data_IF_468703366402
#
_entry.id   IF_468703366402
#
_cell.length_a   1.000
_cell.length_b   1.000
_cell.length_c   1.000
_cell.angle_alpha   90.00
_cell.angle_beta   90.00
_cell.angle_gamma   90.00
#
_symmetry.space_group_name_H-M   'P 1'
#
loop_
_entity.id
_entity.type
_entity.pdbx_description
1 polymer ?
#
# COMPACT_ATOMS: atom_id res chain seq x y z
N UNK A 1 -26.36 90.26 62.21
CA UNK A 1 -25.36 89.28 62.11
C UNK A 1 -25.19 88.49 60.41
N UNK A 2 -23.88 89.07 59.71
CA UNK A 2 -23.52 88.66 58.28
C UNK A 2 -23.52 86.94 58.20
N UNK A 3 -23.70 86.03 58.11
CA UNK A 3 -23.36 84.70 58.07
C UNK A 3 -23.34 84.41 56.15
N UNK A 4 -22.05 85.12 55.67
CA UNK A 4 -21.28 84.24 54.45
C UNK A 4 -20.86 83.13 54.70
N UNK A 5 -21.30 82.11 53.85
CA UNK A 5 -20.43 80.92 53.52
C UNK A 5 -21.06 80.44 52.08
N UNK A 6 -21.29 81.10 51.41
CA UNK A 6 -21.72 80.32 49.98
C UNK A 6 -20.71 79.52 49.59
N UNK A 7 -20.75 78.38 50.46
CA UNK A 7 -19.82 77.26 49.78
C UNK A 7 -19.98 76.81 48.73
N UNK A 8 -19.05 77.23 47.76
CA UNK A 8 -19.29 77.00 45.69
C UNK A 8 -18.84 75.73 45.86
N UNK A 9 -19.94 74.88 45.54
CA UNK A 9 -20.24 73.63 45.03
C UNK A 9 -19.06 73.15 44.03
N UNK A 10 -18.36 72.89 43.82
CA UNK A 10 -17.07 72.68 43.05
C UNK A 10 -17.43 72.23 41.71
N UNK A 11 -17.25 72.91 40.99
CA UNK A 11 -17.31 72.18 39.57
C UNK A 11 -17.14 71.10 39.08
N UNK A 12 -17.82 69.78 38.76
CA UNK A 12 -17.29 68.34 38.92
C UNK A 12 -17.38 67.88 37.67
N UNK A 13 -16.88 67.29 37.29
CA UNK A 13 -16.22 66.78 35.82
C UNK A 13 -16.43 65.19 36.26
N UNK A 14 -17.35 65.00 35.18
CA UNK A 14 -17.46 63.10 35.40
C UNK A 14 -17.18 62.95 33.54
N UNK A 15 -17.01 61.53 33.47
CA UNK A 15 -17.13 61.25 31.99
C UNK A 15 -17.63 59.68 31.74
N UNK A 16 -18.20 59.42 30.14
CA UNK A 16 -18.93 58.65 30.06
C UNK A 16 -18.44 58.11 28.93
N UNK A 17 -17.64 56.90 28.94
CA UNK A 17 -17.22 56.02 27.39
C UNK A 17 -18.30 55.25 26.92
N UNK A 18 -18.48 55.10 25.66
CA UNK A 18 -19.66 54.14 25.02
C UNK A 18 -18.73 53.18 24.37
N UNK A 19 -18.89 51.95 24.59
CA UNK A 19 -18.63 50.88 24.20
C UNK A 19 -19.66 50.46 23.03
N UNK A 20 -18.67 50.93 21.34
CA UNK A 20 -19.81 50.59 20.23
C UNK A 20 -19.57 49.40 19.83
N UNK A 21 -20.73 48.76 19.51
CA UNK A 21 -21.18 46.98 19.04
C UNK A 21 -20.76 47.32 17.86
N UNK A 22 -20.15 46.27 17.11
CA UNK A 22 -20.17 45.52 16.07
C UNK A 22 -20.85 46.30 15.11
N UNK A 23 -20.56 46.69 13.53
CA UNK A 23 -21.54 47.23 12.93
C UNK A 23 -22.19 48.50 12.79
N UNK A 24 -21.46 49.18 14.34
CA UNK A 24 -22.10 50.21 14.12
C UNK A 24 -20.82 51.21 14.45
N UNK A 25 -21.06 52.40 14.12
CA UNK A 25 -20.01 53.24 13.66
C UNK A 25 -20.24 54.75 15.05
N UNK A 26 -19.87 55.00 15.66
CA UNK A 26 -19.77 56.20 16.57
C UNK A 26 -19.74 57.83 15.76
N UNK A 27 -20.60 58.06 15.31
CA UNK A 27 -20.55 59.51 14.16
C UNK A 27 -20.60 60.76 15.31
N UNK A 28 -21.24 60.94 16.21
CA UNK A 28 -20.83 62.53 16.69
C UNK A 28 -21.43 62.13 18.06
N UNK A 29 -20.52 63.01 19.05
CA UNK A 29 -21.13 63.09 20.64
C UNK A 29 -21.30 64.90 20.75
N UNK A 30 -22.41 64.89 21.14
CA UNK A 30 -22.85 66.73 21.25
C UNK A 30 -23.46 66.70 22.53
N UNK A 31 -22.78 67.33 23.29
CA UNK A 31 -23.73 68.06 24.95
C UNK A 31 -24.29 69.44 24.51
N UNK A 32 -25.10 69.71 25.10
CA UNK A 32 -26.09 70.76 25.50
C UNK A 32 -25.52 71.95 26.17
N UNK A 33 -24.16 71.48 27.23
CA UNK A 33 -23.25 72.39 27.66
C UNK A 33 -22.07 73.13 26.89
N UNK A 34 -21.85 74.59 27.68
CA UNK A 34 -20.73 75.04 26.59
C UNK A 34 -19.62 74.43 26.90
N UNK A 35 -19.26 74.26 28.15
CA UNK A 35 -18.15 73.73 28.87
C UNK A 35 -17.94 72.33 29.00
N UNK A 36 -18.69 71.57 28.75
CA UNK A 36 -19.04 69.78 28.13
C UNK A 36 -18.56 69.44 26.75
N UNK A 37 -17.83 68.80 27.24
CA UNK A 37 -17.29 68.23 25.52
C UNK A 37 -17.25 66.52 24.93
N UNK A 38 -17.54 66.13 23.86
CA UNK A 38 -17.46 65.19 23.48
C UNK A 38 -16.24 64.63 22.39
N UNK A 39 -15.47 63.72 22.79
CA UNK A 39 -14.65 62.94 21.66
C UNK A 39 -15.31 61.64 21.40
N UNK A 40 -15.43 61.72 19.93
CA UNK A 40 -15.70 60.50 18.89
C UNK A 40 -14.60 59.20 19.02
N UNK A 41 -13.32 59.62 19.17
CA UNK A 41 -12.04 59.28 19.02
C UNK A 41 -11.98 58.44 19.98
N UNK A 42 -12.29 58.44 21.79
CA UNK A 42 -12.05 58.43 22.58
C UNK A 42 -13.51 57.32 22.92
N UNK A 43 -14.95 57.47 22.08
CA UNK A 43 -16.26 57.48 22.27
C UNK A 43 -16.81 57.89 24.02
N UNK A 44 -16.16 59.35 24.10
CA UNK A 44 -15.97 59.88 25.75
C UNK A 44 -16.58 61.04 25.62
N UNK A 45 -17.54 61.46 26.58
CA UNK A 45 -18.36 62.53 26.85
C UNK A 45 -17.82 62.75 28.01
N UNK A 46 -17.28 64.04 28.37
CA UNK A 46 -16.70 64.51 29.43
C UNK A 46 -17.72 65.74 30.12
N UNK A 47 -18.18 65.72 30.93
CA UNK A 47 -19.46 66.85 31.53
C UNK A 47 -18.95 67.22 33.20
N UNK A 48 -18.89 68.85 32.63
CA UNK A 48 -18.44 69.37 33.85
C UNK A 48 -19.71 70.36 34.05
N UNK A 49 -20.47 69.72 35.48
CA UNK A 49 -21.70 70.20 35.46
C UNK A 49 -21.35 71.34 37.35
N UNK A 50 -22.52 72.34 36.40
CA UNK A 50 -22.47 73.60 37.43
C UNK A 50 -23.54 73.16 38.29
N UNK A 51 -23.54 73.94 39.47
CA UNK A 51 -24.81 73.92 40.38
C UNK A 51 -26.26 74.07 39.97
N UNK A 52 -26.85 73.32 39.97
CA UNK A 52 -28.65 73.58 39.40
C UNK A 52 -28.51 73.25 38.03
N UNK A 53 -27.44 73.01 37.19
CA UNK A 53 -27.09 72.54 36.22
C UNK A 53 -27.78 71.07 35.75
N UNK A 54 -28.17 70.87 34.33
CA UNK A 54 -28.17 69.52 34.00
C UNK A 54 -27.33 69.84 32.57
N UNK A 55 -26.64 68.72 32.57
CA UNK A 55 -26.05 68.26 31.64
C UNK A 55 -26.69 67.53 30.45
N UNK A 56 -26.65 67.58 29.32
CA UNK A 56 -27.04 66.10 28.26
C UNK A 56 -26.07 66.15 27.03
N UNK A 57 -25.22 65.02 26.97
CA UNK A 57 -24.40 64.30 26.05
C UNK A 57 -25.77 63.83 25.29
N UNK A 58 -25.14 63.52 23.96
CA UNK A 58 -26.27 62.66 22.61
C UNK A 58 -24.96 62.27 22.06
N UNK A 59 -25.01 60.46 21.85
CA UNK A 59 -23.91 59.60 21.51
C UNK A 59 -24.89 59.12 20.26
N UNK A 60 -23.99 59.52 18.65
CA UNK A 60 -25.02 58.73 17.52
C UNK A 60 -24.20 58.57 16.71
N UNK A 61 -25.17 57.04 16.92
CA UNK A 61 -24.41 55.77 16.19
C UNK A 61 -24.85 55.83 14.62
N UNK A 62 -24.39 55.22 13.93
CA UNK A 62 -24.61 55.06 12.81
C UNK A 62 -24.41 53.86 12.28
N UNK A 63 -24.96 52.90 12.00
CA UNK A 63 -25.44 51.41 11.56
C UNK A 63 -24.86 51.57 9.95
N UNK A 64 -23.16 50.48 10.26
CA UNK A 64 -22.39 50.53 8.91
C UNK A 64 -23.12 49.79 7.90
N UNK A 65 -23.56 50.05 6.76
CA UNK A 65 -24.26 50.31 5.51
C UNK A 65 -24.10 48.72 4.93
N UNK A 66 -23.13 48.47 4.69
CA UNK A 66 -22.46 47.65 3.74
C UNK A 66 -22.32 46.27 4.54
N UNK A 67 -22.23 45.78 5.75
CA UNK A 67 -22.40 44.43 6.56
C UNK A 67 -22.73 43.33 5.60
N UNK A 68 -22.13 42.15 5.78
CA UNK A 68 -22.93 41.03 5.05
C UNK A 68 -23.41 40.02 6.39
N UNK A 69 -23.74 39.15 6.27
CA UNK A 69 -24.34 38.01 7.01
C UNK A 69 -23.69 36.58 6.83
N UNK A 70 -23.57 35.66 7.30
CA UNK A 70 -23.27 34.13 7.35
C UNK A 70 -23.80 33.26 8.55
N UNK A 71 -24.89 32.92 7.30
CA UNK A 71 -25.43 31.73 7.95
C UNK A 71 -24.95 30.28 7.75
N UNK A 72 -25.13 29.29 8.98
CA UNK A 72 -24.91 27.81 8.76
C UNK A 72 -26.13 27.47 8.77
N UNK A 73 -26.27 26.20 8.06
CA UNK A 73 -27.24 25.65 8.38
C UNK A 73 -26.83 24.21 8.11
N UNK A 74 -27.33 23.34 9.29
CA UNK A 74 -27.00 22.12 9.21
C UNK A 74 -28.46 20.91 8.91
N UNK A 75 -27.59 20.23 7.90
CA UNK A 75 -28.43 18.82 7.20
C UNK A 75 -28.10 17.73 8.13
N UNK A 76 -28.97 16.90 7.71
CA UNK A 76 -28.78 15.34 8.52
C UNK A 76 -29.41 14.17 7.96
N UNK A 77 -28.93 13.08 7.60
CA UNK A 77 -29.35 12.10 7.16
C UNK A 77 -28.90 10.81 7.50
N UNK A 78 -29.28 9.84 6.73
CA UNK A 78 -29.62 8.26 7.43
C UNK A 78 -30.84 7.67 8.28
N UNK A 79 -30.48 6.44 8.99
CA UNK A 79 -31.53 5.14 9.77
C UNK A 79 -31.76 6.36 10.78
N UNK A 80 -33.11 6.34 11.48
CA UNK A 80 -32.97 6.56 12.86
C UNK A 80 -32.83 8.01 13.63
N UNK A 81 -32.53 8.92 12.86
CA UNK A 81 -32.29 9.89 13.63
C UNK A 81 -33.46 10.74 13.96
N UNK A 82 -33.15 10.68 15.46
CA UNK A 82 -33.91 10.82 17.20
C UNK A 82 -33.68 12.32 17.59
N UNK A 83 -32.17 12.31 17.60
CA UNK A 83 -31.65 12.88 18.31
C UNK A 83 -30.26 13.88 17.87
N UNK A 84 -29.40 14.91 17.41
CA UNK A 84 -28.08 15.19 17.19
C UNK A 84 -28.07 16.35 17.84
N UNK A 85 -26.86 16.91 17.61
CA UNK A 85 -26.00 17.51 18.09
C UNK A 85 -24.50 18.25 17.49
N UNK A 86 -24.39 19.64 16.86
CA UNK A 86 -23.14 19.12 16.26
C UNK A 86 -22.43 20.75 16.87
N UNK A 87 -21.23 20.68 17.24
CA UNK A 87 -19.96 22.09 18.15
C UNK A 87 -19.83 22.25 16.47
N UNK A 88 -19.78 24.14 16.54
CA UNK A 88 -19.06 24.89 15.58
C UNK A 88 -17.76 25.64 16.23
N UNK A 89 -17.21 25.60 15.42
CA UNK A 89 -15.72 26.73 15.91
C UNK A 89 -15.97 27.76 14.66
N UNK A 90 -15.63 29.49 14.98
CA UNK A 90 -15.50 30.52 14.19
C UNK A 90 -17.23 30.63 14.71
N UNK A 91 -16.95 32.30 14.67
CA UNK A 91 -18.45 33.37 14.32
C UNK A 91 -18.99 33.11 16.07
N UNK A 92 -18.01 33.05 17.24
CA UNK A 92 -18.20 33.05 18.46
C UNK A 92 -18.46 31.47 19.19
N UNK A 93 -18.29 30.48 18.46
CA UNK A 93 -19.03 29.24 18.40
C UNK A 93 -19.97 28.98 19.12
N UNK A 94 -20.55 28.49 18.17
CA UNK A 94 -22.27 27.41 18.40
C UNK A 94 -22.46 25.83 18.64
N UNK A 95 -23.50 25.54 18.65
CA UNK A 95 -23.81 24.17 18.72
C UNK A 95 -25.25 24.05 17.61
N UNK A 96 -25.57 23.48 16.76
CA UNK A 96 -26.78 22.93 15.78
C UNK A 96 -27.17 21.61 16.70
N UNK A 97 -28.48 21.65 16.63
CA UNK A 97 -29.16 20.51 16.89
C UNK A 97 -30.16 20.65 16.44
N UNK A 98 -31.31 19.00 16.71
CA UNK A 98 -32.39 18.92 16.37
C UNK A 98 -33.53 19.96 16.72
N UNK A 99 -33.19 20.96 17.73
CA UNK A 99 -33.94 22.28 18.18
C UNK A 99 -33.50 23.80 17.50
N UNK A 100 -32.40 23.58 17.07
CA UNK A 100 -31.85 25.06 16.33
C UNK A 100 -30.92 24.41 15.13
N UNK A 101 -31.48 24.04 13.76
CA UNK A 101 -30.70 23.80 13.19
C UNK A 101 -30.04 24.55 11.80
N UNK A 102 -30.18 25.79 12.43
CA UNK A 102 -29.36 27.29 12.01
C UNK A 102 -29.02 28.07 12.65
N UNK A 103 -27.93 28.85 12.35
CA UNK A 103 -27.26 30.15 12.80
C UNK A 103 -26.90 30.90 11.65
N UNK A 104 -27.44 32.14 12.20
CA UNK A 104 -26.99 33.36 11.43
C UNK A 104 -26.14 34.71 12.39
N UNK A 105 -24.20 34.61 11.80
CA UNK A 105 -24.15 35.97 12.75
C UNK A 105 -24.33 37.37 10.81
N UNK A 106 -24.82 38.03 11.57
CA UNK A 106 -25.14 39.50 10.81
C UNK A 106 -24.28 40.76 11.34
N UNK A 107 -24.01 41.52 10.36
CA UNK A 107 -23.47 42.61 10.99
C UNK A 107 -22.04 42.62 11.15
N UNK A 108 -21.43 41.38 9.72
CA UNK A 108 -20.05 40.88 9.60
C UNK A 108 -19.64 41.77 8.63
N UNK A 109 -18.37 42.48 8.71
CA UNK A 109 -17.64 43.66 7.48
C UNK A 109 -17.21 42.30 6.43
N UNK A 110 -16.56 43.15 5.67
CA UNK A 110 -15.54 42.78 5.21
C UNK A 110 -14.23 42.15 5.39
N UNK A 111 -14.69 40.55 5.39
CA UNK A 111 -13.60 40.06 5.91
C UNK A 111 -13.35 38.85 5.16
N UNK A 112 -12.51 37.57 5.85
CA UNK A 112 -12.32 35.94 5.79
C UNK A 112 -12.94 35.78 6.88
N UNK A 113 -13.72 34.61 7.20
CA UNK A 113 -14.30 34.06 8.19
C UNK A 113 -13.84 32.65 7.94
N UNK A 114 -13.83 31.60 8.96
CA UNK A 114 -13.80 29.99 9.13
C UNK A 114 -14.24 29.95 10.11
N UNK A 115 -15.53 29.06 9.34
CA UNK A 115 -16.10 27.99 10.65
C UNK A 115 -15.47 26.58 10.17
N UNK A 116 -15.39 25.81 11.56
CA UNK A 116 -15.05 24.60 11.43
C UNK A 116 -16.31 23.36 12.13
N UNK A 117 -17.21 22.52 11.47
CA UNK A 117 -17.90 21.62 12.26
C UNK A 117 -16.77 20.78 13.33
N UNK A 118 -16.65 21.01 14.72
CA UNK A 118 -15.64 20.05 15.44
C UNK A 118 -16.59 18.51 15.51
N UNK A 119 -15.20 17.66 15.07
CA UNK A 119 -15.55 16.30 14.71
C UNK A 119 -15.08 15.19 15.97
N UNK A 120 -14.38 16.62 17.13
CA UNK A 120 -13.43 15.97 18.23
C UNK A 120 -14.80 15.28 19.41
N UNK A 121 -16.33 15.67 19.14
CA UNK A 121 -16.93 15.21 20.07
C UNK A 121 -18.27 14.22 19.21
N UNK A 122 -17.82 14.12 18.28
CA UNK A 122 -18.51 13.54 17.04
C UNK A 122 -18.83 11.58 17.70
N UNK A 123 -20.18 11.61 18.29
CA UNK A 123 -20.74 9.87 18.75
C UNK A 123 -20.66 8.99 17.67
N UNK A 124 -20.80 7.95 18.50
CA UNK A 124 -20.36 6.60 17.16
C UNK A 124 -21.76 6.41 16.29
N UNK A 125 -21.22 6.14 15.22
CA UNK A 125 -22.71 6.01 14.12
C UNK A 125 -22.39 7.14 13.12
N UNK A 126 -21.96 8.39 13.99
CA UNK A 126 -22.29 10.03 12.93
C UNK A 126 -20.65 10.30 12.06
N UNK A 127 -21.09 10.66 11.19
CA UNK A 127 -20.34 10.76 9.92
C UNK A 127 -20.21 12.30 9.21
N UNK A 128 -19.27 12.79 8.94
CA UNK A 128 -19.11 13.84 8.37
C UNK A 128 -19.36 13.96 7.08
N UNK A 129 -20.32 14.73 6.29
CA UNK A 129 -20.76 14.34 4.94
C UNK A 129 -20.22 15.73 4.17
N UNK A 130 -20.47 17.13 4.37
CA UNK A 130 -19.52 17.56 3.55
C UNK A 130 -19.95 19.22 3.81
N UNK A 131 -19.42 20.19 3.04
CA UNK A 131 -20.25 21.79 3.33
C UNK A 131 -20.33 22.29 1.92
N UNK A 132 -21.34 22.96 1.59
CA UNK A 132 -22.09 23.71 0.14
C UNK A 132 -22.43 24.68 0.78
N UNK A 133 -22.02 25.52 0.29
CA UNK A 133 -22.76 27.18 0.16
C UNK A 133 -23.30 27.65 -0.92
N UNK A 134 -24.39 28.89 -1.00
CA UNK A 134 -25.16 28.81 -1.74
C UNK A 134 -24.86 30.01 -2.60
N UNK A 135 -23.60 31.27 -2.58
CA UNK A 135 -23.43 32.00 -3.17
C UNK A 135 -22.51 32.04 -4.11
N UNK A 136 -21.30 30.90 -4.21
CA UNK A 136 -20.24 30.82 -5.03
C UNK A 136 -18.94 31.88 -4.86
N UNK A 137 -19.14 32.25 -3.39
CA UNK A 137 -18.46 33.37 -2.88
C UNK A 137 -17.22 32.78 -3.49
N UNK A 138 -15.75 33.69 -3.40
CA UNK A 138 -14.51 32.71 -3.18
C UNK A 138 -14.29 31.83 -1.72
N UNK A 139 -14.76 31.01 -1.81
CA UNK A 139 -15.31 29.97 -0.43
C UNK A 139 -14.08 28.73 -0.66
N UNK A 140 -13.48 28.51 0.32
CA UNK A 140 -12.33 27.65 0.20
C UNK A 140 -12.99 26.31 1.33
N UNK A 141 -13.15 25.38 1.01
CA UNK A 141 -13.51 24.12 2.05
C UNK A 141 -12.37 23.17 1.77
N UNK A 142 -11.94 22.99 2.85
CA UNK A 142 -11.13 22.14 3.54
C UNK A 142 -11.24 20.34 4.85
N UNK A 143 -11.55 19.67 4.36
CA UNK A 143 -12.57 18.50 4.77
C UNK A 143 -13.80 18.95 5.64
N UNK A 144 -13.83 19.23 6.95
CA UNK A 144 -14.52 19.83 8.06
C UNK A 144 -14.87 21.34 8.18
N UNK A 145 -14.41 22.36 7.25
CA UNK A 145 -13.83 23.67 7.24
C UNK A 145 -14.38 24.15 6.24
N UNK A 146 -14.69 25.70 6.44
CA UNK A 146 -14.71 26.42 4.94
C UNK A 146 -14.18 27.81 5.67
N UNK A 147 -13.46 28.23 4.79
CA UNK A 147 -13.32 29.43 4.80
C UNK A 147 -14.15 30.56 3.98
N UNK A 148 -14.76 31.46 4.56
CA UNK A 148 -15.53 32.30 3.64
C UNK A 148 -15.32 33.53 3.43
N UNK A 149 -14.50 34.09 1.87
CA UNK A 149 -14.38 35.31 1.97
C UNK A 149 -15.39 36.39 1.54
N UNK A 150 -15.59 37.09 2.64
CA UNK A 150 -17.48 38.11 2.78
C UNK A 150 -16.96 39.23 2.01
N UNK A 151 -17.32 39.78 0.98
CA UNK A 151 -17.88 40.88 0.30
C UNK A 151 -18.45 41.90 0.99
N UNK A 152 -18.71 43.09 0.38
CA UNK A 152 -19.30 44.28 1.06
C UNK A 152 -20.50 43.82 1.10
N UNK A 153 -21.71 43.63 2.04
CA UNK A 153 -22.85 43.67 2.02
C UNK A 153 -22.94 42.31 1.17
N UNK A 154 -22.57 41.29 1.78
CA UNK A 154 -22.79 39.79 0.81
C UNK A 154 -23.53 39.01 1.77
N UNK A 155 -24.23 38.16 1.46
CA UNK A 155 -25.08 37.36 2.66
C UNK A 155 -24.80 35.45 2.05
N UNK A 156 -24.02 35.05 3.06
CA UNK A 156 -23.66 33.59 2.79
C UNK A 156 -23.95 32.47 3.42
N UNK A 157 -24.74 31.42 2.60
CA UNK A 157 -25.33 30.42 3.34
C UNK A 157 -24.56 29.41 2.89
N UNK A 158 -24.02 28.31 4.12
CA UNK A 158 -23.26 27.07 3.89
C UNK A 158 -23.85 25.87 4.92
N UNK A 159 -24.17 25.46 4.36
CA UNK A 159 -24.77 24.39 4.64
C UNK A 159 -23.74 22.99 4.87
N UNK A 160 -23.79 22.44 6.39
CA UNK A 160 -22.77 21.01 6.78
C UNK A 160 -24.13 20.05 6.47
N UNK A 161 -23.68 19.21 6.03
CA UNK A 161 -24.38 17.83 6.00
C UNK A 161 -23.75 16.55 6.66
N UNK A 162 -24.36 16.31 7.74
CA UNK A 162 -24.09 14.57 8.46
C UNK A 162 -24.93 13.74 8.19
N UNK A 163 -24.13 12.45 8.06
CA UNK A 163 -25.20 11.00 8.30
C UNK A 163 -25.19 10.52 9.11
N UNK A 164 -26.36 9.69 10.16
CA UNK A 164 -25.97 8.89 11.18
C UNK A 164 -26.15 7.35 10.28
N UNK A 165 -25.52 6.49 10.68
CA UNK A 165 -25.48 4.96 9.97
C UNK A 165 -25.35 4.09 11.63
N UNK A 166 -26.10 3.01 12.43
CA UNK A 166 -26.46 2.59 12.94
C UNK A 166 -25.39 1.21 12.45
N UNK A 167 -24.13 1.20 13.29
CA UNK A 167 -23.47 0.20 12.94
C UNK A 167 -24.30 -1.24 13.27
N UNK A 168 -24.89 -1.07 13.79
CA UNK A 168 -25.88 -2.78 14.22
C UNK A 168 -26.10 -2.80 12.66
N UNK A 169 -26.23 -2.36 11.78
CA UNK A 169 -25.93 -3.10 10.30
C UNK A 169 -24.90 -2.90 9.31
N UNK A 170 -23.68 -2.70 9.75
CA UNK A 170 -22.52 -2.85 9.36
C UNK A 170 -22.48 -4.74 9.09
N UNK A 171 -21.57 -4.75 8.07
CA UNK A 171 -21.67 -6.49 7.82
C UNK A 171 -20.43 -6.57 8.91
N UNK A 172 -20.69 -7.55 9.86
CA UNK A 172 -19.41 -8.51 10.09
C UNK A 172 -18.47 -8.60 9.37
N UNK A 173 -17.22 -8.52 8.99
CA UNK A 173 -16.79 -8.91 8.19
C UNK A 173 -15.58 -10.24 8.48
N UNK A 174 -15.51 -11.72 8.05
CA UNK A 174 -15.29 -12.47 8.27
C UNK A 174 -15.10 -14.01 7.40
N UNK A 175 -14.28 -14.76 7.73
CA UNK A 175 -14.97 -16.26 7.08
C UNK A 175 -16.03 -16.80 7.60
N UNK A 176 -17.07 -17.12 6.66
CA UNK A 176 -18.25 -17.95 7.23
C UNK A 176 -18.01 -19.18 6.85
N UNK A 177 -16.76 -19.89 6.66
CA UNK A 177 -17.11 -21.17 5.90
C UNK A 177 -16.44 -21.72 7.56
N UNK A 178 -16.65 -22.60 7.98
CA UNK A 178 -16.58 -23.82 9.56
C UNK A 178 -15.33 -24.53 9.07
N UNK A 179 -14.71 -24.83 8.09
CA UNK A 179 -14.13 -25.78 7.60
C UNK A 179 -12.79 -24.37 7.55
N UNK A 180 -12.30 -23.36 7.42
CA UNK A 180 -11.82 -22.76 7.67
C UNK A 180 -11.00 -22.22 9.08
N UNK A 181 -9.59 -22.32 8.95
CA UNK A 181 -8.84 -21.90 10.33
C UNK A 181 -9.51 -20.46 11.03
N UNK A 182 -9.99 -19.30 10.12
CA UNK A 182 -9.93 -18.60 11.10
C UNK A 182 -11.84 -17.93 10.61
N UNK A 183 -11.96 -19.24 10.84
CA UNK A 183 -14.02 -19.48 10.85
C UNK A 183 -14.52 -18.03 11.85
N UNK A 184 -14.99 -17.11 11.33
CA UNK A 184 -16.00 -16.52 12.46
C UNK A 184 -17.47 -16.72 12.01
N UNK A 185 -18.05 -16.85 13.30
CA UNK A 185 -19.73 -17.56 13.76
C UNK A 185 -20.28 -16.40 13.42
N UNK A 186 -20.16 -15.29 13.56
CA UNK A 186 -20.78 -13.98 13.84
C UNK A 186 -20.55 -12.89 12.77
N UNK A 187 -19.44 -13.38 11.72
CA UNK A 187 -19.80 -12.80 10.31
C UNK A 187 -20.64 -13.27 9.53
N UNK A 188 -21.64 -11.64 8.76
CA UNK A 188 -22.53 -11.62 8.30
C UNK A 188 -22.45 -11.32 7.00
N UNK A 189 -21.15 -11.21 6.41
CA UNK A 189 -20.51 -10.88 4.82
C UNK A 189 -18.68 -11.59 4.98
N UNK A 190 -18.54 -12.19 4.07
CA UNK A 190 -17.38 -12.78 3.71
C UNK A 190 -16.69 -12.17 2.39
N UNK A 191 -15.60 -11.53 2.82
CA UNK A 191 -14.85 -10.78 1.54
C UNK A 191 -14.06 -11.62 0.69
N UNK A 192 -14.16 -11.93 -0.43
CA UNK A 192 -13.19 -12.55 -1.49
C UNK A 192 -11.56 -12.90 -0.87
N UNK A 193 -11.29 -14.28 -0.29
CA UNK A 193 -10.01 -14.54 0.04
C UNK A 193 -9.98 -14.60 1.43
N UNK A 194 -11.12 -13.92 2.36
CA UNK A 194 -11.25 -14.14 3.72
C UNK A 194 -10.79 -15.36 4.53
N UNK A 195 -11.48 -16.51 4.06
CA UNK A 195 -11.03 -18.17 4.28
C UNK A 195 -9.48 -18.28 4.40
N UNK A 196 -8.71 -18.31 5.63
CA UNK A 196 -7.69 -19.00 5.56
C UNK A 196 -7.94 -20.83 5.70
N UNK A 197 -7.59 -21.78 5.14
CA UNK A 197 -7.17 -23.02 5.21
C UNK A 197 -5.53 -23.35 5.31
N UNK A 198 -5.76 -24.39 5.97
CA UNK A 198 -4.12 -25.38 6.72
C UNK A 198 -3.90 -25.57 4.65
N UNK A 199 -3.31 -25.28 4.26
CA UNK A 199 -2.13 -25.93 3.20
C UNK A 199 -1.70 -27.62 2.87
N UNK A 200 -2.39 -27.95 3.82
CA UNK A 200 -2.43 -29.66 3.83
C UNK A 200 -2.31 -30.21 2.46
N UNK A 201 -3.28 -30.03 1.38
CA UNK A 201 -3.78 -29.69 0.39
C UNK A 201 -2.34 -29.54 -1.02
N UNK A 202 -1.70 -28.43 -0.38
CA UNK A 202 -0.73 -28.38 -1.77
C UNK A 202 -0.04 -29.34 -2.64
N UNK A 203 -0.44 -29.66 -3.37
CA UNK A 203 -0.11 -30.80 -4.60
C UNK A 203 1.56 -30.74 -4.80
N UNK A 204 2.38 -31.97 -4.06
CA UNK A 204 3.39 -32.22 -4.28
C UNK A 204 3.68 -32.49 -5.74
N UNK A 205 4.52 -31.13 -6.73
CA UNK A 205 4.31 -30.97 -7.52
C UNK A 205 6.03 -31.06 -7.95
N UNK A 206 5.73 -32.45 -8.98
CA UNK A 206 6.89 -33.12 -9.60
C UNK A 206 7.14 -34.27 -10.86
N UNK A 207 7.74 -34.71 -11.33
CA UNK A 207 7.79 -35.59 -12.10
C UNK A 207 7.21 -36.84 -11.90
N UNK A 208 6.01 -36.98 -12.27
CA UNK A 208 5.62 -38.49 -12.09
C UNK A 208 5.91 -39.55 -12.79
N UNK A 209 6.61 -39.75 -13.70
CA UNK A 209 7.17 -40.24 -14.55
C UNK A 209 8.06 -41.09 -13.87
N UNK A 210 8.94 -42.32 -13.71
CA UNK A 210 9.93 -43.13 -13.33
C UNK A 210 10.73 -43.27 -13.80
N UNK A 211 10.76 -43.19 -15.44
CA UNK A 211 12.07 -43.23 -16.33
C UNK A 211 12.75 -41.85 -16.47
N UNK A 212 12.26 -40.45 -15.29
CA UNK A 212 12.55 -39.13 -15.92
C UNK A 212 13.70 -39.53 -14.48
N UNK A 213 15.20 -38.75 -14.81
CA UNK A 213 16.08 -38.58 -13.89
C UNK A 213 15.39 -37.67 -12.50
N UNK A 214 14.62 -36.87 -13.17
CA UNK A 214 14.50 -36.54 -11.38
C UNK A 214 12.78 -36.59 -11.15
N UNK A 215 12.20 -37.90 -11.13
CA UNK A 215 11.06 -38.80 -10.91
C UNK A 215 11.05 -38.38 -9.16
N UNK A 216 9.79 -38.00 -9.00
CA UNK A 216 9.68 -37.57 -7.64
C UNK A 216 8.16 -38.74 -7.42
N UNK A 217 8.55 -39.59 -6.38
CA UNK A 217 7.49 -40.64 -5.94
C UNK A 217 6.63 -39.74 -5.03
N UNK A 218 6.72 -38.82 -4.32
CA UNK A 218 5.75 -38.27 -3.39
C UNK A 218 5.30 -37.22 -4.62
N UNK A 219 5.40 -36.96 -5.69
CA UNK A 219 4.36 -36.02 -6.46
C UNK A 219 2.95 -36.16 -7.00
N UNK A 220 2.27 -35.29 -6.39
CA UNK A 220 0.70 -35.73 -6.75
C UNK A 220 0.22 -34.99 -7.94
N UNK A 221 0.81 -34.06 -8.46
CA UNK A 221 0.42 -33.46 -9.64
C UNK A 221 1.50 -33.04 -10.33
N UNK A 222 1.70 -33.75 -11.67
CA UNK A 222 3.06 -33.20 -12.48
C UNK A 222 2.70 -31.98 -12.65
N UNK A 223 4.41 -30.87 -12.71
CA UNK A 223 4.62 -29.63 -13.47
C UNK A 223 5.25 -29.44 -14.30
N UNK A 224 5.53 -30.92 -15.41
CA UNK A 224 6.03 -30.64 -16.51
C UNK A 224 7.92 -30.39 -16.71
N UNK A 225 8.32 -30.83 -15.25
CA UNK A 225 9.75 -30.32 -14.66
C UNK A 225 10.58 -31.90 -15.40
N UNK A 226 9.90 -32.77 -16.09
CA UNK A 226 10.44 -34.35 -16.11
C UNK A 226 11.95 -33.96 -17.15
N UNK A 227 12.99 -34.43 -16.67
CA UNK A 227 14.17 -34.65 -17.04
C UNK A 227 14.76 -35.63 -18.13
N UNK A 228 15.32 -35.80 -18.68
CA UNK A 228 15.59 -37.13 -19.49
C UNK A 228 17.11 -36.62 -19.72
N UNK A 229 18.30 -37.61 -19.20
CA UNK A 229 19.70 -37.70 -20.25
C UNK A 229 19.06 -37.79 -21.79
N UNK A 230 20.36 -36.60 -22.55
CA UNK A 230 19.69 -35.96 -23.81
C UNK A 230 20.84 -37.14 -24.72
N UNK A 231 20.88 -38.24 -24.11
CA UNK A 231 21.71 -39.53 -24.96
C UNK A 231 21.35 -40.91 -24.47
N UNK A 232 20.41 -41.40 -25.15
CA UNK A 232 19.68 -42.75 -24.50
C UNK A 232 21.05 -43.64 -25.13
N UNK A 233 21.72 -44.73 -24.38
CA UNK A 233 22.76 -45.62 -24.92
C UNK A 233 22.07 -46.27 -26.10
N UNK A 234 22.91 -45.87 -27.48
CA UNK A 234 22.76 -46.08 -28.81
C UNK A 234 23.37 -48.42 -28.55
N UNK A 235 22.30 -48.92 -27.69
CA UNK A 235 22.51 -50.39 -27.73
C UNK A 235 21.51 -51.13 -28.99
N UNK A 236 20.40 -50.49 -29.14
CA UNK A 236 19.32 -51.28 -30.23
C UNK A 236 19.30 -50.61 -31.68
N UNK A 237 19.69 -49.38 -31.54
CA UNK A 237 19.64 -49.01 -33.28
C UNK A 237 20.66 -49.78 -34.15
N UNK A 238 19.90 -50.80 -34.83
CA UNK A 238 20.41 -51.36 -35.83
C UNK A 238 21.45 -50.23 -36.93
N UNK A 239 22.98 -50.64 -36.94
CA UNK A 239 23.60 -50.00 -38.05
C UNK A 239 24.56 -50.92 -38.62
N UNK A 240 25.24 -50.08 -39.58
CA UNK A 240 25.71 -50.71 -40.98
C UNK A 240 27.14 -49.89 -40.65
N UNK A 241 28.09 -51.11 -40.67
CA UNK A 241 29.64 -50.43 -41.21
C UNK A 241 30.51 -51.48 -41.98
N UNK A 242 30.99 -50.59 -42.91
CA UNK A 242 31.79 -50.94 -44.44
C UNK A 242 33.02 -50.57 -43.98
N UNK A 243 34.32 -51.67 -44.33
CA UNK A 243 35.94 -51.79 -44.08
C UNK A 243 35.80 -50.83 -45.01
N UNK A 244 35.63 -51.10 -46.14
CA UNK A 244 36.15 -49.78 -47.57
C UNK A 244 35.26 -50.10 -48.62
N UNK A 245 35.05 -48.54 -48.51
CA UNK A 245 33.13 -48.21 -49.16
C UNK A 245 34.12 -48.40 -50.94
N UNK A 246 35.22 -48.20 -51.15
CA UNK A 246 36.33 -47.85 -52.28
C UNK A 246 36.98 -48.98 -53.18
N UNK A 247 36.84 -50.03 -53.64
CA UNK A 247 37.13 -51.42 -53.81
C UNK A 247 37.24 -51.09 -55.80
N UNK A 248 38.22 -52.15 -56.07
CA UNK A 248 38.47 -52.25 -57.73
C UNK A 248 37.86 -53.64 -58.23
N UNK A 249 37.39 -54.27 -58.78
CA UNK A 249 36.41 -55.23 -59.60
C UNK A 249 37.52 -56.34 -59.24
N UNK A 250 36.39 -57.12 -58.86
CA UNK A 250 37.25 -58.58 -57.87
C UNK A 250 37.84 -58.47 -56.82
N UNK A 251 37.95 -57.46 -56.08
CA UNK A 251 37.85 -57.05 -54.32
C UNK A 251 37.25 -57.49 -53.54
N UNK A 252 36.77 -58.32 -52.09
CA UNK A 252 36.06 -57.59 -51.73
C UNK A 252 35.58 -57.11 -51.03
N UNK A 253 34.31 -56.68 -50.49
CA UNK A 253 33.67 -55.62 -49.88
C UNK A 253 33.33 -56.13 -48.42
N UNK A 254 33.52 -56.16 -47.30
CA UNK A 254 33.20 -56.83 -45.51
C UNK A 254 32.53 -55.39 -45.09
N UNK A 255 31.15 -56.10 -44.60
CA UNK A 255 30.16 -55.42 -43.65
C UNK A 255 30.17 -55.74 -42.68
N UNK A 256 30.64 -55.32 -41.60
CA UNK A 256 29.51 -55.55 -40.24
C UNK A 256 28.77 -54.61 -39.36
N UNK A 257 27.34 -55.32 -38.80
CA UNK A 257 26.20 -55.22 -38.22
C UNK A 257 26.53 -55.33 -36.65
N UNK A 258 25.73 -54.04 -36.00
CA UNK A 258 25.53 -53.69 -34.61
C UNK A 258 24.39 -53.06 -34.41
N UNK A 259 23.48 -53.44 -33.46
CA UNK A 259 22.49 -53.06 -32.47
C UNK A 259 21.53 -54.04 -33.08
N UNK A 260 20.40 -53.56 -33.51
CA UNK A 260 19.36 -54.52 -33.59
C UNK A 260 18.60 -55.87 -32.63
N UNK A 261 18.04 -56.72 -33.40
CA UNK A 261 18.11 -57.92 -32.11
C UNK A 261 19.04 -59.13 -31.96
N UNK A 262 20.33 -58.86 -32.38
CA UNK A 262 21.81 -59.88 -33.02
C UNK A 262 21.44 -60.85 -33.86
N UNK A 263 20.08 -60.64 -34.84
CA UNK A 263 20.19 -61.47 -36.07
C UNK A 263 19.83 -60.22 -36.83
N UNK A 264 21.05 -60.73 -37.58
CA UNK A 264 21.17 -59.82 -39.18
C UNK A 264 21.03 -60.80 -40.98
N UNK A 265 20.10 -60.31 -41.32
CA UNK A 265 19.83 -60.31 -42.54
C UNK A 265 20.47 -59.58 -43.94
N UNK A 266 21.71 -60.17 -44.97
CA UNK A 266 22.34 -59.10 -45.52
C UNK A 266 21.43 -59.10 -46.92
N UNK A 267 21.29 -57.83 -47.94
CA UNK A 267 21.41 -58.25 -49.33
C UNK A 267 22.21 -57.43 -50.09
N UNK A 268 22.74 -58.01 -50.84
CA UNK A 268 23.93 -56.81 -51.72
C UNK A 268 23.21 -57.66 -53.23
N UNK A 269 22.68 -56.79 -54.08
CA UNK A 269 22.25 -57.29 -55.75
C UNK A 269 23.18 -56.95 -56.24
N UNK A 270 23.31 -58.08 -56.79
CA UNK A 270 24.50 -58.29 -57.89
C UNK A 270 26.35 -58.50 -57.60
N UNK A 271 25.83 -58.66 -56.60
CA UNK A 271 27.10 -59.30 -55.53
C UNK A 271 27.46 -60.94 -55.59
N UNK A 272 28.50 -61.41 -55.55
CA UNK A 272 28.44 -62.62 -55.50
C UNK A 272 29.32 -63.21 -53.75
N UNK A 273 28.73 -63.06 -52.90
CA UNK A 273 26.97 -63.48 -52.71
C UNK A 273 26.34 -62.71 -53.31
N UNK A 274 24.91 -62.42 -53.30
CA UNK A 274 24.10 -61.81 -53.37
C UNK A 274 23.24 -61.43 -51.87
N UNK A 275 23.47 -62.29 -50.74
CA UNK A 275 23.03 -62.23 -49.47
C UNK A 275 23.44 -63.02 -48.69
N UNK A 276 22.93 -62.76 -47.50
CA UNK A 276 23.59 -63.42 -46.44
C UNK A 276 23.75 -63.23 -45.27
N UNK A 277 23.74 -63.66 -43.90
CA UNK A 277 23.39 -63.58 -43.03
C UNK A 277 24.64 -63.33 -41.89
N UNK A 278 24.40 -63.28 -40.75
CA UNK A 278 25.26 -62.88 -39.27
C UNK A 278 25.52 -61.28 -39.64
N UNK A 279 26.40 -61.41 -38.65
CA UNK A 279 26.98 -60.28 -37.70
C UNK A 279 28.59 -59.47 -38.83
N UNK A 280 28.74 -60.33 -39.80
CA UNK A 280 29.85 -59.92 -40.54
C UNK A 280 29.21 -60.31 -42.33
N UNK A 281 28.96 -59.85 -43.17
CA UNK A 281 28.80 -60.12 -44.63
C UNK A 281 30.04 -59.34 -45.31
N UNK A 282 30.26 -60.57 -46.50
CA UNK A 282 31.17 -60.33 -47.68
C UNK A 282 30.93 -60.23 -48.92
N UNK A 283 30.97 -59.09 -49.85
CA UNK A 283 30.58 -59.49 -51.42
C UNK A 283 31.63 -59.22 -52.38
N UNK A 284 31.44 -60.04 -53.30
CA UNK A 284 32.57 -59.19 -54.41
C UNK A 284 31.44 -58.74 -55.52
N UNK A 285 31.96 -57.93 -56.63
CA UNK A 285 31.34 -57.36 -57.42
C UNK A 285 32.24 -57.39 -58.86
N UNK A 286 32.01 -57.76 -59.79
CA UNK A 286 32.33 -57.73 -61.10
C UNK A 286 32.25 -56.96 -62.64
N UNK A 287 31.93 -55.89 -61.96
CA UNK A 287 31.25 -54.92 -63.20
C UNK A 287 31.74 -53.77 -62.41
N UNK A 288 31.99 -52.71 -62.49
CA UNK A 288 32.37 -51.34 -61.76
C UNK A 288 31.40 -50.33 -62.22
N UNK A 289 30.81 -50.08 -60.91
CA UNK A 289 30.03 -49.62 -60.72
C UNK A 289 29.46 -48.64 -59.51
N UNK A 290 28.33 -48.19 -59.07
CA UNK A 290 27.72 -47.79 -57.38
C UNK A 290 27.20 -48.83 -57.06
N UNK A 291 27.02 -49.51 -55.84
CA UNK A 291 26.49 -50.74 -55.28
C UNK A 291 25.78 -50.28 -54.11
N UNK A 292 24.46 -50.69 -53.53
CA UNK A 292 24.07 -50.43 -52.06
C UNK A 292 23.97 -51.92 -51.79
N UNK A 293 23.84 -52.02 -50.50
CA UNK A 293 24.10 -52.84 -49.73
C UNK A 293 23.10 -52.37 -48.27
N UNK A 294 22.17 -53.80 -47.77
CA UNK A 294 21.43 -53.05 -46.92
C UNK A 294 21.22 -54.72 -46.10
N UNK A 295 21.38 -54.29 -44.36
CA UNK A 295 20.81 -55.34 -43.32
C UNK A 295 19.60 -54.84 -42.64
N UNK A 296 19.11 -55.93 -42.65
CA UNK A 296 17.98 -56.08 -41.65
C UNK A 296 17.76 -56.72 -40.36
N UNK A 297 17.28 -56.01 -39.18
CA UNK A 297 17.40 -57.04 -38.25
C UNK A 297 15.60 -56.37 -37.71
N UNK A 298 14.92 -57.30 -37.32
CA UNK A 298 13.72 -57.37 -36.50
C UNK A 298 12.79 -56.48 -37.62
N UNK A 299 12.66 -56.87 -38.65
CA UNK A 299 11.82 -55.87 -39.63
C UNK A 299 12.34 -54.70 -39.96
N UNK A 300 13.29 -53.77 -38.84
CA UNK A 300 13.99 -52.89 -39.79
C UNK A 300 14.98 -53.00 -40.41
N UNK A 301 15.01 -52.20 -41.45
CA UNK A 301 16.47 -52.15 -42.56
C UNK A 301 17.28 -51.10 -42.86
N UNK A 302 18.59 -51.14 -42.72
CA UNK A 302 19.45 -49.96 -42.75
C UNK A 302 20.25 -50.28 -43.97
N UNK A 303 20.60 -49.38 -44.97
CA UNK A 303 21.70 -49.32 -45.77
C UNK A 303 22.60 -48.84 -44.97
N UNK A 304 23.95 -49.18 -45.83
CA UNK A 304 25.14 -48.42 -45.53
C UNK A 304 25.56 -47.94 -46.54
N UNK A 305 25.63 -46.84 -45.59
CA UNK A 305 26.45 -45.35 -45.91
C UNK A 305 27.71 -45.05 -45.83
N UNK A 306 28.25 -44.83 -46.93
CA UNK A 306 28.19 -44.40 -48.28
C UNK A 306 28.36 -45.72 -49.43
N UNK A 307 27.06 -45.21 -50.22
CA UNK A 307 27.32 -46.36 -51.76
C UNK A 307 28.78 -46.87 -51.58
N UNK A 308 28.40 -48.22 -52.15
CA UNK A 308 29.90 -48.70 -52.51
C UNK A 308 30.71 -48.44 -53.83
N UNK A 309 31.24 -48.18 -54.19
CA UNK A 309 32.50 -47.39 -55.55
C UNK A 309 33.05 -48.63 -55.95
N UNK A 310 33.13 -49.63 -57.08
CA UNK A 310 33.60 -50.09 -57.73
C UNK A 310 34.07 -50.12 -58.76
N UNK A 311 35.93 -49.68 -58.72
CA UNK A 311 36.07 -48.83 -59.82
C UNK A 311 36.99 -50.06 -60.66
N UNK A 312 36.63 -50.08 -62.02
CA UNK A 312 37.61 -50.81 -62.72
C UNK A 312 39.14 -50.85 -62.54
N UNK A 313 39.39 -51.88 -62.60
CA UNK A 313 41.06 -52.36 -62.30
C UNK A 313 42.03 -51.76 -63.21
N UNK A 314 43.10 -50.88 -62.85
CA UNK A 314 43.87 -49.66 -63.76
C UNK A 314 44.38 -50.93 -64.68
N UNK A 315 44.15 -50.92 -65.56
CA UNK A 315 45.12 -51.23 -67.04
C UNK A 315 46.84 -51.36 -66.54
N UNK A 316 47.43 -52.00 -66.45
CA UNK A 316 49.21 -51.72 -66.34
C UNK A 316 49.56 -50.77 -67.54
N UNK A 317 49.37 -49.59 -67.51
CA UNK A 317 50.64 -48.79 -68.62
C UNK A 317 51.92 -49.12 -68.26
N UNK A 318 52.67 -49.92 -69.28
CA UNK A 318 54.15 -49.70 -69.56
C UNK A 318 54.83 -48.66 -69.23
N UNK A 319 55.30 -48.88 -67.80
CA UNK A 319 56.51 -47.55 -67.60
C UNK A 319 58.12 -47.66 -68.09
N UNK A 320 58.18 -46.84 -68.13
CA UNK A 320 60.01 -46.85 -69.12
C UNK A 320 60.86 -46.68 -68.19
N UNK A 321 60.55 -46.23 -66.53
CA UNK A 321 61.63 -45.57 -66.40
C UNK A 321 62.14 -46.35 -65.39
N UNK A 322 64.03 -46.64 -65.28
CA UNK A 322 64.52 -46.59 -64.32
C UNK A 322 64.41 -46.62 -63.06
N UNK A 323 64.62 -47.90 -62.08
CA UNK A 323 64.20 -47.95 -60.51
C UNK A 323 65.72 -47.62 -60.14
N UNK A 324 65.76 -46.89 -59.51
CA UNK A 324 66.81 -46.58 -58.39
C UNK A 324 66.79 -47.26 -57.32
N UNK A 325 67.87 -47.29 -56.59
CA UNK A 325 68.52 -48.65 -55.21
C UNK A 325 67.75 -48.14 -54.25
N UNK A 326 67.36 -48.90 -53.17
CA UNK A 326 66.96 -48.34 -52.24
C UNK A 326 68.43 -48.20 -50.99
N UNK A 327 67.95 -47.28 -50.23
CA UNK A 327 68.65 -46.94 -48.91
C UNK A 327 68.50 -46.89 -47.77
N UNK A 328 68.73 -47.99 -46.68
CA UNK A 328 68.30 -48.87 -45.60
C UNK A 328 68.13 -47.67 -44.89
N UNK A 329 66.73 -47.69 -43.86
CA UNK A 329 66.79 -46.60 -43.14
C UNK A 329 66.86 -47.51 -41.27
N UNK A 330 67.86 -47.00 -40.57
CA UNK A 330 67.57 -47.80 -39.02
C UNK A 330 66.73 -47.83 -38.36
N UNK A 331 66.46 -49.12 -37.74
CA UNK A 331 65.78 -49.49 -36.49
C UNK A 331 65.96 -48.64 -35.35
N UNK A 332 64.68 -48.75 -34.65
CA UNK A 332 64.69 -47.35 -32.91
C UNK A 332 64.70 -48.79 -31.86
N UNK A 333 65.36 -48.35 -30.72
CA UNK A 333 65.49 -49.07 -29.34
C UNK A 333 64.96 -48.45 -28.67
N UNK A 334 64.39 -49.78 -27.37
CA UNK A 334 63.52 -49.65 -26.55
C UNK A 334 63.92 -48.87 -25.42
N UNK A 335 62.56 -48.02 -24.54
CA UNK A 335 62.96 -47.22 -23.28
C UNK A 335 62.44 -48.32 -21.78
N UNK A 336 63.26 -48.18 -21.09
CA UNK A 336 63.19 -49.00 -20.18
C UNK A 336 61.99 -48.45 -18.89
N UNK A 337 61.27 -49.34 -18.01
CA UNK A 337 60.08 -49.07 -17.10
C UNK A 337 61.03 -48.87 -15.65
N UNK A 338 60.58 -47.97 -14.52
CA UNK A 338 60.96 -47.47 -13.65
C UNK A 338 60.34 -48.41 -12.28
N UNK A 339 60.57 -48.54 -11.14
CA UNK A 339 60.92 -49.77 -9.96
C UNK A 339 59.89 -48.94 -8.90
N UNK A 340 59.52 -49.85 -7.99
CA UNK A 340 58.77 -49.10 -6.47
C UNK A 340 59.19 -48.74 -5.45
N UNK A 341 59.09 -47.26 -4.98
CA UNK A 341 59.63 -46.92 -3.69
C UNK A 341 58.49 -47.45 -2.23
N UNK A 342 59.78 -47.81 -0.97
CA UNK A 342 58.90 -48.41 0.10
C UNK A 342 58.30 -47.95 1.14
N UNK A 343 57.12 -48.45 1.99
CA UNK A 343 56.41 -47.99 3.06
C UNK A 343 57.14 -47.95 4.05
N UNK A 344 57.22 -46.84 4.88
CA UNK A 344 57.43 -46.93 6.26
C UNK A 344 56.41 -47.74 7.67
N UNK A 345 57.22 -48.41 8.57
CA UNK A 345 56.45 -49.18 9.78
C UNK A 345 55.89 -47.99 10.84
N UNK A 346 54.85 -48.19 11.47
CA UNK A 346 54.26 -47.50 12.81
C UNK A 346 54.68 -48.53 14.20
N UNK A 347 55.73 -48.07 14.71
CA UNK A 347 55.81 -48.64 16.02
C UNK A 347 55.01 -47.60 17.52
N UNK A 348 53.92 -47.80 18.03
CA UNK A 348 53.52 -47.04 19.30
C UNK A 348 52.06 -47.34 19.46
N UNK A 349 51.20 -47.65 19.99
CA UNK A 349 49.46 -48.11 20.10
C UNK A 349 49.29 -46.93 21.82
N UNK A 350 48.58 -45.92 22.18
CA UNK A 350 47.35 -45.83 22.02
C UNK A 350 47.13 -43.97 22.23
N UNK A 351 45.73 -43.86 21.84
CA UNK A 351 45.25 -43.07 22.52
C UNK A 351 44.24 -41.50 22.37
N UNK A 352 43.92 -41.57 21.12
CA UNK A 352 42.08 -40.94 21.37
C UNK A 352 42.14 -39.70 21.23
N UNK A 353 41.52 -39.40 19.87
CA UNK A 353 40.48 -37.95 19.83
C UNK A 353 40.89 -36.68 19.68
N UNK A 354 40.63 -36.09 18.16
CA UNK A 354 40.87 -34.77 18.02
C UNK A 354 40.53 -34.34 16.30
N UNK A 355 39.70 -34.84 15.42
CA UNK A 355 40.24 -34.20 13.90
C UNK A 355 40.05 -32.25 14.28
N UNK A 356 40.95 -31.92 13.95
CA UNK A 356 41.63 -30.96 13.36
C UNK A 356 42.29 -30.88 12.14
N UNK A 357 41.39 -30.60 10.99
CA UNK A 357 42.27 -30.90 9.55
C UNK A 357 42.48 -28.94 9.44
N UNK A 358 43.63 -28.51 9.04
CA UNK A 358 43.93 -26.98 8.60
C UNK A 358 43.85 -27.40 6.74
N UNK A 359 43.97 -26.23 6.37
CA UNK A 359 44.80 -25.13 5.63
C UNK A 359 46.38 -26.32 4.56
N UNK A 360 45.83 -25.91 3.81
CA UNK A 360 46.49 -25.06 1.94
C UNK A 360 46.70 -25.36 0.70
N UNK A 361 47.22 -24.42 -0.37
CA UNK A 361 47.01 -23.13 -0.73
C UNK A 361 46.33 -23.65 -2.46
N UNK A 362 45.80 -21.93 -2.71
CA UNK A 362 45.63 -21.52 -4.01
C UNK A 362 46.22 -21.65 -5.00
N UNK A 363 45.75 -21.66 -6.34
CA UNK A 363 46.24 -21.32 -7.55
C UNK A 363 44.74 -20.50 -8.50
N UNK A 364 45.42 -18.51 -8.31
CA UNK A 364 43.97 -18.47 -9.00
C UNK A 364 44.47 -17.94 -10.91
N UNK A 365 43.68 -17.65 -11.26
CA UNK A 365 43.19 -15.86 -11.77
C UNK A 365 41.86 -15.78 -11.77
N UNK A 366 41.54 -14.25 -11.71
CA UNK A 366 40.38 -13.41 -11.91
C UNK A 366 40.00 -13.72 -13.28
N UNK A 367 38.75 -12.88 -13.20
CA UNK A 367 38.38 -11.75 -13.29
C UNK A 367 36.92 -10.98 -12.97
N UNK A 368 36.18 -9.98 -12.59
CA UNK A 368 35.49 -9.47 -12.17
C UNK A 368 34.08 -9.30 -12.46
N UNK A 369 33.43 -8.79 -11.31
CA UNK A 369 32.51 -7.19 -11.03
C UNK A 369 32.09 -7.21 -9.87
N UNK A 370 32.15 -5.68 -9.35
CA UNK A 370 31.90 -5.51 -8.15
C UNK A 370 30.44 -4.99 -7.94
N UNK A 371 29.51 -5.02 -6.87
CA UNK A 371 28.71 -4.08 -6.31
C UNK A 371 27.72 -5.04 -5.79
N UNK A 372 27.36 -4.45 -4.44
CA UNK A 372 26.05 -4.89 -3.73
C UNK A 372 26.56 -4.69 -2.01
N UNK A 373 25.71 -3.40 -1.49
CA UNK A 373 25.35 -2.93 -0.82
C UNK A 373 24.91 -3.84 0.43
N UNK A 374 25.70 -3.34 1.77
CA UNK A 374 24.89 -4.21 3.07
C UNK A 374 24.18 -3.25 3.52
N UNK A 375 22.94 -3.97 4.05
CA UNK A 375 21.86 -3.14 5.00
C UNK A 375 21.74 -4.13 6.13
N UNK A 376 22.14 -3.63 7.44
CA UNK A 376 21.63 -4.82 8.46
C UNK A 376 19.84 -4.88 8.93
N UNK A 377 19.72 -6.01 8.94
CA UNK A 377 17.98 -6.92 9.73
C UNK A 377 18.50 -5.87 10.81
N UNK A 378 16.83 -5.13 11.93
CA UNK A 378 16.51 -5.49 13.09
C UNK A 378 16.02 -6.56 13.90
N UNK A 379 16.41 -6.86 15.13
CA UNK A 379 15.72 -8.21 15.44
C UNK A 379 15.07 -7.81 16.25
N UNK A 380 13.77 -8.64 17.02
CA UNK A 380 12.54 -7.95 17.45
C UNK A 380 12.59 -7.82 18.77
N UNK A 381 11.71 -6.93 19.28
CA UNK A 381 11.87 -6.36 20.45
C UNK A 381 9.99 -6.68 21.06
N UNK A 382 10.15 -7.17 22.77
CA UNK A 382 9.32 -8.34 23.46
C UNK A 382 8.47 -7.28 23.51
N UNK A 383 7.06 -7.67 23.62
CA UNK A 383 6.02 -7.43 24.05
C UNK A 383 5.81 -7.62 26.06
N UNK A 384 5.91 -6.84 26.24
CA UNK A 384 5.52 -6.90 28.02
C UNK A 384 4.33 -6.54 28.26
N UNK A 385 3.60 -7.32 28.86
CA UNK A 385 2.17 -7.83 29.07
C UNK A 385 1.82 -6.82 30.75
N UNK A 386 1.24 -6.61 30.82
CA UNK A 386 0.46 -5.86 32.35
C UNK A 386 -0.59 -5.70 32.84
N UNK A 387 -0.85 -6.76 33.02
CA UNK A 387 -2.70 -6.75 33.58
C UNK A 387 -2.48 -6.00 34.95
N UNK A 388 -3.96 -4.97 35.03
CA UNK A 388 -4.05 -4.28 35.84
C UNK A 388 -5.69 -4.76 36.29
N UNK A 389 -5.88 -4.82 37.34
CA UNK A 389 -7.57 -5.63 38.23
C UNK A 389 -8.68 -4.33 38.31
N UNK A 390 -9.38 -4.34 38.25
CA UNK A 390 -9.97 -3.05 38.10
C UNK A 390 -10.77 -2.86 39.90
N UNK A 391 -10.09 -2.06 40.98
CA UNK A 391 -10.71 -1.44 42.12
C UNK A 391 -12.53 -0.79 41.72
N UNK A 392 -13.39 -1.88 42.16
CA UNK A 392 -14.22 -1.03 42.91
C UNK A 392 -14.55 -0.07 44.12
N UNK A 393 -14.83 1.23 43.83
CA UNK A 393 -15.09 2.12 44.45
C UNK A 393 -16.24 3.41 43.89
N UNK A 394 -17.52 3.68 44.27
CA UNK A 394 -18.44 4.46 44.37
C UNK A 394 -18.00 5.56 45.23
N UNK A 395 -19.08 6.79 45.60
CA UNK A 395 -20.38 6.58 45.13
C UNK A 395 -21.13 8.21 44.84
N UNK A 396 -22.33 7.66 44.94
CA UNK A 396 -23.80 8.62 45.21
C UNK A 396 -24.14 9.69 44.49
N UNK A 397 -24.83 9.30 43.12
CA UNK A 397 -26.14 10.43 42.72
C UNK A 397 -27.27 10.71 44.14
N UNK A 398 -26.64 11.45 44.25
CA UNK A 398 -27.81 12.16 45.61
C UNK A 398 -28.97 13.09 44.64
N UNK A 399 -30.01 12.58 44.80
CA UNK A 399 -31.69 13.14 44.67
C UNK A 399 -31.34 14.62 45.20
N UNK A 400 -31.75 16.00 44.63
CA UNK A 400 -32.41 16.62 44.58
C UNK A 400 -33.54 17.20 43.70
N UNK A 401 -34.97 17.03 44.12
CA UNK A 401 -35.60 17.62 43.83
C UNK A 401 -36.44 19.02 43.87
N UNK A 402 -36.95 19.63 43.08
CA UNK A 402 -37.94 20.72 43.14
C UNK A 402 -37.46 21.92 44.26
N UNK A 403 -37.14 22.82 43.94
CA UNK A 403 -38.40 24.14 44.27
C UNK A 403 -37.37 25.54 43.43
N UNK A 404 -37.70 26.02 42.47
CA UNK A 404 -37.80 27.36 42.53
C UNK A 404 -38.71 27.99 41.49
N UNK A 405 -40.62 28.61 41.88
CA UNK A 405 -40.87 29.32 40.86
C UNK A 405 -40.82 30.51 41.28
N UNK A 406 -40.37 32.14 40.91
CA UNK A 406 -41.31 32.94 40.35
C UNK A 406 -40.17 33.81 39.12
N UNK A 407 -41.21 34.06 38.17
CA UNK A 407 -41.20 35.95 37.62
C UNK A 407 -39.68 36.00 36.73
N UNK A 408 -39.68 36.36 35.58
CA UNK A 408 -40.68 37.56 34.72
C UNK A 408 -39.94 37.77 33.21
N UNK A 409 -41.00 37.28 32.23
CA UNK A 409 -40.51 38.12 31.11
C UNK A 409 -41.32 37.70 29.79
N UNK A 410 -42.51 38.66 29.73
CA UNK A 410 -43.08 38.61 27.87
C UNK A 410 -42.47 39.62 27.94
N UNK A 411 -42.15 39.24 26.19
CA UNK A 411 -41.57 40.20 25.18
C UNK A 411 -42.85 40.23 24.38
N UNK A 412 -43.80 41.07 24.08
CA UNK A 412 -44.36 41.53 22.36
C UNK A 412 -44.52 43.09 22.94
N UNK A 413 -43.74 43.25 21.98
CA UNK A 413 -43.43 45.17 21.81
C UNK A 413 -44.54 45.70 20.95
N UNK A 414 -44.96 46.43 21.47
CA UNK A 414 -45.86 47.24 20.43
C UNK A 414 -46.15 48.55 21.26
N UNK A 415 -45.94 49.90 20.66
CA UNK A 415 -46.49 51.34 21.30
C UNK A 415 -46.02 52.25 22.46
N UNK A 416 -45.14 52.86 22.24
CA UNK A 416 -45.20 54.36 22.39
C UNK A 416 -45.76 54.93 23.20
N UNK A 417 -45.52 55.74 24.26
CA UNK A 417 -45.98 57.42 24.47
C UNK A 417 -44.63 57.49 25.52
N UNK A 418 -44.07 58.76 25.46
CA UNK A 418 -43.26 59.67 26.35
C UNK A 418 -44.11 59.72 27.81
N UNK A 419 -43.25 59.43 28.94
CA UNK A 419 -43.52 60.98 29.67
C UNK A 419 -42.80 60.78 31.00
N UNK A 420 -41.43 62.34 31.58
CA UNK A 420 -41.29 63.14 32.32
C UNK A 420 -41.10 61.74 33.46
N UNK A 421 -40.01 62.01 33.83
CA UNK A 421 -39.07 61.46 35.01
C UNK A 421 -39.82 62.81 36.43
N UNK A 422 -39.66 62.13 37.55
CA UNK A 422 -39.28 62.33 38.75
C UNK A 422 -38.57 61.71 39.82
N UNK A 423 -37.66 62.19 40.01
CA UNK A 423 -37.20 61.24 41.14
C UNK A 423 -37.52 62.31 42.57
N UNK A 424 -38.10 62.22 43.59
CA UNK A 424 -37.71 62.56 44.99
C UNK A 424 -37.70 61.30 45.90
N UNK A 425 -36.61 61.86 46.82
CA UNK A 425 -35.77 61.42 47.99
C UNK A 425 -36.37 60.38 49.23
N UNK A 426 -36.07 60.33 49.78
CA UNK A 426 -35.96 59.11 50.56
C UNK A 426 -36.52 59.72 52.07
N UNK A 427 -37.26 59.61 53.29
CA UNK A 427 -37.68 59.71 54.58
C UNK A 427 -37.25 58.62 54.79
N UNK A 428 -36.92 57.93 56.15
CA UNK A 428 -36.98 56.89 57.31
C UNK A 428 -37.98 57.02 57.91
N UNK A 429 -38.15 56.09 58.89
CA UNK A 429 -38.54 55.68 60.75
C UNK A 429 -40.53 56.59 60.21
N UNK A 430 -41.38 55.68 60.89
CA UNK A 430 -41.82 55.04 62.29
C UNK A 430 -43.09 54.14 61.93
N UNK A 431 -42.31 53.63 62.89
CA UNK A 431 -43.37 51.76 63.95
C UNK A 431 -45.05 52.65 64.04
N UNK A 432 -45.79 51.52 64.18
CA UNK A 432 -47.12 51.09 64.75
C UNK A 432 -48.15 51.38 64.39
N UNK A 433 -48.94 50.15 64.36
CA UNK A 433 -49.86 49.53 64.71
C UNK A 433 -51.27 50.48 65.10
N UNK A 434 -52.54 50.26 64.50
CA UNK A 434 -53.13 49.03 64.12
C UNK A 434 -53.83 48.67 62.80
#
# INVERSE_FOLDING_TARGET
MQYSDHNPRTDASYTSTESVPDGWTLTSISCDDENSTGNTESATATFNVEEGETVTCTFTNTKDADLGSITIEKEVGGDEISEWAFDFTGLGGFTLSNLLSSFTSNDLGQDTYTVTEDLSNLVDGWSFGGITCNDGSDVEVTENSVSINLGEGENVTCTFTNSFSDSSDDPVLGCMDPEANNYDSEATQQPEGACEYDEEDDPILGCMDPEANNYNPDATQSNDSCTYDENPPAQDQLACQVEDASVNVGESVNFTATGGNGSYSWSAPNGTPDNGTGSSFSTVYSVAGSYLVTVSSNEVVVECDPDISVAATPTPTPSTEPTPTPIPTPESTPTPTPDPTPTPSCTGNCGGGGTTTPFVPNSTPTPIVQGASVTPTPAPLVAGAMTVLPETGGPSFAYINFLSSLFIASMMTGMMMLLIGYRALPVALLRRLD
#
